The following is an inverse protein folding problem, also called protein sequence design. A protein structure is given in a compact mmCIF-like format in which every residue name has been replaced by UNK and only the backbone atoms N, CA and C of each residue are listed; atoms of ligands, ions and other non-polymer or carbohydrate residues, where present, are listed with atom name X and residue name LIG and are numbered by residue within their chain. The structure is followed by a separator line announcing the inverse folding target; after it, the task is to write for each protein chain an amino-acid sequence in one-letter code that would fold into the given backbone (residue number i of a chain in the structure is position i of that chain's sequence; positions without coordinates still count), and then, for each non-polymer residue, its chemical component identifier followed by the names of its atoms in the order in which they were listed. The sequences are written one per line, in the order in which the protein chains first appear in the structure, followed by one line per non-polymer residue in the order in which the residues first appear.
data_IF_729619926305
#
_entry.id   IF_729619926305
#
_cell.length_a   1.000
_cell.length_b   1.000
_cell.length_c   1.000
_cell.angle_alpha   90.00
_cell.angle_beta   90.00
_cell.angle_gamma   90.00
#
_symmetry.space_group_name_H-M   'P 1'
#
loop_
_entity.id
_entity.type
_entity.pdbx_description
1 polymer ?
#
# COMPACT_ATOMS: atom_id res chain seq x y z
N UNK A 1 1.04 29.85 0.30
CA UNK A 1 2.37 29.49 1.44
C UNK A 1 3.48 29.51 0.25
N UNK A 2 4.78 29.11 0.40
CA UNK A 2 5.38 28.51 -0.80
C UNK A 2 6.34 27.52 0.27
N UNK A 3 6.02 26.09 -0.21
CA UNK A 3 7.02 24.88 0.21
C UNK A 3 8.48 24.64 -0.86
N UNK A 4 9.59 25.35 -0.13
CA UNK A 4 10.45 24.83 -0.94
C UNK A 4 11.04 22.79 -0.77
N UNK A 5 11.17 22.21 -2.09
CA UNK A 5 11.53 21.11 -1.90
C UNK A 5 12.36 20.46 -1.39
N UNK A 6 12.76 19.43 -0.61
CA UNK A 6 13.93 18.90 -0.12
C UNK A 6 14.24 17.60 -0.54
N UNK A 7 15.00 17.23 -1.49
CA UNK A 7 14.75 16.16 -2.07
C UNK A 7 16.25 15.13 -1.14
N UNK A 8 15.83 14.22 -1.11
CA UNK A 8 17.03 12.91 -0.61
C UNK A 8 16.95 11.82 -1.10
N UNK A 9 18.10 11.67 -2.34
CA UNK A 9 17.41 10.40 -3.07
C UNK A 9 16.73 10.72 -3.91
N UNK A 10 15.96 9.90 -4.08
CA UNK A 10 14.70 10.52 -5.28
C UNK A 10 13.56 10.44 -4.68
N UNK A 11 13.52 10.75 -2.91
CA UNK A 11 12.59 10.99 -2.38
C UNK A 11 12.24 12.63 -2.17
N UNK A 12 10.94 13.38 -2.34
CA UNK A 12 11.00 14.61 -2.10
C UNK A 12 10.04 14.45 -0.28
N UNK A 13 10.67 15.14 0.15
CA UNK A 13 10.82 15.23 1.82
C UNK A 13 9.78 15.90 2.11
N UNK A 14 9.46 17.36 1.07
CA UNK A 14 8.15 18.14 1.44
C UNK A 14 7.09 17.95 1.02
N UNK A 15 5.81 18.34 1.25
CA UNK A 15 4.88 18.12 0.74
C UNK A 15 4.02 19.13 0.58
N UNK A 16 3.54 19.89 -0.19
CA UNK A 16 2.60 21.24 -0.43
C UNK A 16 0.98 20.79 -0.12
N UNK A 17 0.64 21.27 1.05
CA UNK A 17 -0.91 21.19 1.21
C UNK A 17 -1.75 21.30 0.21
N UNK A 18 -2.13 22.51 -0.47
CA UNK A 18 -2.82 22.46 -1.51
C UNK A 18 -2.54 21.76 -2.22
N UNK A 19 -1.51 21.58 -3.11
CA UNK A 19 -0.78 20.96 -3.79
C UNK A 19 -1.43 19.46 -3.65
N UNK A 20 -1.26 18.68 -2.76
CA UNK A 20 -2.05 17.44 -1.91
C UNK A 20 -3.38 17.55 -2.20
N UNK A 21 -4.03 18.33 -1.99
CA UNK A 21 -5.29 18.56 -1.38
C UNK A 21 -5.74 18.80 -3.24
N UNK A 22 -5.50 19.51 -3.81
CA UNK A 22 -5.67 19.76 -5.30
C UNK A 22 -5.56 18.45 -5.91
N UNK A 23 -4.76 17.50 -5.83
CA UNK A 23 -4.26 16.48 -6.75
C UNK A 23 -5.64 15.16 -6.11
N UNK A 24 -5.68 15.22 -4.89
CA UNK A 24 -7.14 14.11 -4.54
C UNK A 24 -8.09 14.86 -4.77
N UNK A 25 -8.79 16.15 -5.12
CA UNK A 25 -9.68 16.64 -5.69
C UNK A 25 -9.81 16.41 -7.15
N UNK A 26 -8.67 16.49 -7.56
CA UNK A 26 -8.39 16.12 -9.73
C UNK A 26 -9.02 14.29 -9.38
N UNK A 27 -8.13 13.32 -9.03
CA UNK A 27 -8.54 11.83 -8.65
C UNK A 27 -10.12 11.82 -8.71
N UNK A 28 -10.89 12.31 -7.73
CA UNK A 28 -12.11 12.45 -7.38
C UNK A 28 -13.07 12.71 -8.40
N UNK A 29 -12.71 14.22 -9.07
CA UNK A 29 -13.56 14.31 -10.39
C UNK A 29 -13.26 13.83 -11.30
N UNK A 30 -11.75 12.94 -11.46
CA UNK A 30 -11.70 11.89 -12.54
C UNK A 30 -12.96 10.77 -12.67
N UNK A 31 -12.90 10.05 -11.11
CA UNK A 31 -14.06 9.13 -11.15
C UNK A 31 -15.28 9.56 -10.62
N UNK A 32 -15.77 10.71 -10.77
CA UNK A 32 -17.07 10.77 -10.60
C UNK A 32 -17.00 11.35 -12.55
N UNK A 33 -16.35 11.27 -13.25
CA UNK A 33 -16.67 11.10 -14.23
C UNK A 33 -17.01 10.21 -15.34
N UNK A 34 -16.28 9.00 -14.45
CA UNK A 34 -16.61 8.04 -15.47
C UNK A 34 -18.07 7.10 -14.75
N UNK A 35 -18.15 6.33 -15.19
CA UNK A 35 -19.77 5.68 -15.28
C UNK A 35 -19.31 4.85 -13.67
N UNK A 36 -20.44 4.38 -13.24
CA UNK A 36 -20.77 3.89 -11.38
C UNK A 36 -20.69 2.45 -11.92
N UNK A 37 -19.87 2.19 -10.87
CA UNK A 37 -19.71 0.26 -11.25
C UNK A 37 -20.46 0.46 -10.07
N UNK A 38 -20.65 -1.39 -9.77
CA UNK A 38 -21.07 -2.28 -8.74
C UNK A 38 -20.02 -3.23 -7.94
N UNK A 39 -19.91 -2.86 -6.46
CA UNK A 39 -18.68 -3.36 -6.02
C UNK A 39 -18.86 -2.94 -4.52
N UNK A 40 -18.13 -3.31 -3.94
CA UNK A 40 -17.78 -3.14 -2.05
C UNK A 40 -18.44 -2.54 -1.65
N UNK A 41 -18.94 -2.27 -0.48
CA UNK A 41 -19.93 -1.57 0.26
C UNK A 41 -19.20 -0.88 1.72
N UNK A 42 -18.43 -1.59 1.90
CA UNK A 42 -17.76 -1.26 3.09
C UNK A 42 -16.39 -1.77 2.96
N UNK A 43 -14.93 -0.91 2.77
CA UNK A 43 -13.76 -1.40 2.27
C UNK A 43 -13.01 -1.20 3.46
N UNK A 44 -11.96 -2.05 4.32
CA UNK A 44 -10.76 -1.66 4.21
C UNK A 44 -9.36 -1.31 3.54
N UNK A 45 -8.94 -0.20 3.44
CA UNK A 45 -7.46 -0.36 2.62
C UNK A 45 -6.43 -0.32 3.83
N UNK A 46 -5.60 -1.12 3.75
CA UNK A 46 -4.08 -1.11 4.37
C UNK A 46 -3.27 -0.21 3.33
N UNK A 47 -2.34 0.41 3.79
CA UNK A 47 -1.73 1.80 3.34
C UNK A 47 -2.35 2.28 2.11
N UNK A 48 -3.62 3.11 2.69
CA UNK A 48 -4.06 4.09 2.31
C UNK A 48 -4.06 5.61 1.84
N UNK A 49 -2.64 5.83 2.24
CA UNK A 49 -2.14 7.13 1.98
C UNK A 49 -1.99 7.73 0.41
N UNK A 50 -1.42 7.19 -0.15
CA UNK A 50 -0.71 7.16 -1.35
C UNK A 50 -0.50 6.26 -2.09
N UNK A 51 -0.47 6.31 -3.66
CA UNK A 51 -0.79 5.35 -5.08
C UNK A 51 -1.69 4.46 -4.76
N UNK A 52 -1.55 3.28 -5.22
CA UNK A 52 -2.45 2.48 -5.30
C UNK A 52 -3.51 2.48 -4.41
N UNK A 53 -3.19 2.18 -2.99
CA UNK A 53 -4.27 2.31 -1.84
C UNK A 53 -4.97 3.28 -1.40
N UNK A 54 -4.26 4.72 -1.94
CA UNK A 54 -5.61 6.06 -2.19
C UNK A 54 -6.16 5.71 -3.58
N UNK A 55 -5.79 5.55 -4.69
CA UNK A 55 -6.26 5.53 -5.78
C UNK A 55 -7.66 4.65 -5.41
N UNK A 56 -7.15 3.48 -5.40
CA UNK A 56 -8.33 2.52 -4.85
C UNK A 56 -9.49 3.15 -3.40
N UNK A 57 -9.14 3.68 -2.80
CA UNK A 57 -9.75 4.32 -1.90
C UNK A 57 -10.45 5.13 -2.50
N UNK A 58 -10.51 5.82 -3.09
CA UNK A 58 -10.98 7.12 -4.13
C UNK A 58 -12.06 6.25 -5.21
N UNK A 59 -11.43 5.30 -5.60
CA UNK A 59 -12.18 4.71 -6.81
C UNK A 59 -13.43 3.83 -6.84
N UNK A 60 -13.16 3.09 -5.50
CA UNK A 60 -14.55 2.33 -4.86
C UNK A 60 -15.44 3.38 -4.08
N UNK A 61 -14.82 4.49 -3.31
CA UNK A 61 -15.83 5.26 -2.79
C UNK A 61 -16.41 5.79 -3.72
N UNK A 62 -15.95 6.63 -5.08
CA UNK A 62 -16.77 7.34 -5.83
C UNK A 62 -17.41 6.73 -6.73
N UNK A 63 -16.71 5.67 -7.47
CA UNK A 63 -17.38 4.97 -8.35
C UNK A 63 -18.49 3.63 -7.99
N UNK A 64 -18.47 3.12 -6.43
CA UNK A 64 -19.48 2.34 -6.09
C UNK A 64 -19.57 2.69 -5.12
N UNK A 65 -19.56 3.89 -4.51
CA UNK A 65 -20.33 4.31 -3.01
C UNK A 65 -20.15 3.41 -2.40
N UNK A 66 -18.64 3.19 -1.90
CA UNK A 66 -18.16 2.37 -0.67
C UNK A 66 -18.12 3.30 0.42
N UNK A 67 -18.22 3.10 1.35
CA UNK A 67 -17.59 3.60 2.98
C UNK A 67 -15.92 2.85 3.46
N UNK A 68 -15.21 3.74 3.50
CA UNK A 68 -13.90 3.30 4.17
C UNK A 68 -13.42 3.36 5.03
N UNK A 69 -12.66 2.88 5.62
CA UNK A 69 -11.77 2.87 6.82
C UNK A 69 -10.32 2.39 5.94
N UNK A 70 -9.20 3.45 6.28
CA UNK A 70 -8.01 3.42 5.76
C UNK A 70 -6.83 2.90 6.90
N UNK A 71 -5.96 2.17 6.50
CA UNK A 71 -4.60 2.36 7.64
C UNK A 71 -3.30 2.87 7.14
N UNK A 72 -2.91 4.02 7.55
CA UNK A 72 -1.45 4.65 7.16
C UNK A 72 -0.78 4.76 8.30
N UNK A 73 0.33 5.15 7.80
CA UNK A 73 1.42 5.52 8.06
C UNK A 73 2.62 7.00 8.17
N UNK A 74 1.50 7.81 8.33
CA UNK A 74 2.25 9.01 7.85
C UNK A 74 2.75 10.18 9.10
N UNK A 75 3.76 11.28 8.72
CA UNK A 75 3.85 11.71 10.02
C UNK A 75 3.11 13.36 9.83
N UNK A 76 2.38 13.74 10.90
CA UNK A 76 2.10 14.86 11.19
C UNK A 76 3.10 16.21 10.65
N UNK A 77 2.65 17.33 10.51
CA UNK A 77 3.34 18.63 10.56
C UNK A 77 3.97 19.08 11.79
N UNK A 78 5.39 19.52 11.41
CA UNK A 78 6.04 20.21 12.87
C UNK A 78 6.64 21.33 12.49
N UNK A 79 6.50 22.27 13.48
CA UNK A 79 6.61 23.76 13.20
C UNK A 79 7.50 24.46 12.09
N UNK A 80 8.60 23.25 11.61
CA UNK A 80 9.42 23.99 10.90
C UNK A 80 10.06 22.76 8.98
N UNK A 81 8.86 21.92 9.70
CA UNK A 81 8.54 20.75 8.86
C UNK A 81 7.34 20.74 8.18
N UNK A 82 6.71 20.33 6.59
CA UNK A 82 5.72 19.99 6.42
C UNK A 82 5.39 18.33 6.99
N UNK A 83 3.80 18.06 7.03
CA UNK A 83 3.67 16.72 7.31
C UNK A 83 4.22 16.19 5.71
N UNK A 84 3.85 14.41 6.05
CA UNK A 84 4.19 13.90 4.96
C UNK A 84 2.73 14.35 3.84
N UNK A 85 3.35 13.82 2.64
CA UNK A 85 2.25 13.72 1.20
C UNK A 85 0.67 12.78 1.80
N UNK A 86 1.25 12.01 2.17
CA UNK A 86 0.06 10.84 2.30
C UNK A 86 -0.80 11.53 3.69
N UNK A 87 -0.10 12.16 4.77
CA UNK A 87 -1.10 12.74 6.02
C UNK A 87 -2.14 13.78 5.02
N UNK A 88 -1.43 14.81 3.84
CA UNK A 88 -2.62 15.52 3.32
C UNK A 88 -3.58 15.26 2.26
N UNK A 89 -3.00 14.23 1.49
CA UNK A 89 -3.93 13.64 1.04
C UNK A 89 -4.68 12.46 1.78
N UNK A 90 -5.12 12.31 2.83
CA UNK A 90 -5.33 11.25 3.69
C UNK A 90 -6.30 12.61 4.19
N UNK A 91 -6.01 13.48 4.78
CA UNK A 91 -7.34 14.71 5.64
C UNK A 91 -8.24 15.04 4.20
N UNK A 92 -7.38 15.40 2.89
CA UNK A 92 -8.04 15.82 2.04
C UNK A 92 -9.28 14.68 1.39
N UNK A 93 -8.73 13.71 1.28
CA UNK A 93 -9.60 12.66 0.61
C UNK A 93 -10.93 12.36 1.77
N UNK A 94 -10.33 12.52 3.03
CA UNK A 94 -11.96 12.10 4.05
C UNK A 94 -12.99 13.13 4.20
N UNK A 95 -12.37 14.60 4.01
CA UNK A 95 -13.15 16.27 3.89
C UNK A 95 -14.08 16.24 2.62
N UNK A 96 -13.06 15.63 1.58
CA UNK A 96 -14.51 15.47 0.42
C UNK A 96 -15.37 14.18 0.25
N UNK A 97 -14.65 13.18 0.97
CA UNK A 97 -15.81 11.85 1.18
C UNK A 97 -16.83 12.35 1.73
N UNK A 98 -16.33 13.07 3.18
CA UNK A 98 -17.56 13.11 4.11
C UNK A 98 -18.37 14.32 3.46
N UNK A 99 -17.74 15.51 2.94
CA UNK A 99 -18.89 16.69 2.31
C UNK A 99 -19.72 15.85 1.24
N UNK A 100 -19.31 14.57 0.72
CA UNK A 100 -20.41 14.23 -0.45
C UNK A 100 -21.33 12.85 -0.09
N UNK A 101 -21.05 13.10 1.66
CA UNK A 101 -22.41 11.82 2.39
C UNK A 101 -21.51 10.47 2.62
N UNK A 102 -20.13 10.57 2.54
CA UNK A 102 -19.61 9.31 2.13
C UNK A 102 -18.91 9.20 3.58
N UNK A 103 -18.82 7.69 3.97
CA UNK A 103 -18.31 7.39 5.55
C UNK A 103 -16.82 7.26 5.28
N UNK A 104 -16.01 8.04 5.80
CA UNK A 104 -14.27 8.18 5.68
C UNK A 104 -13.67 8.16 7.10
N UNK A 105 -12.89 7.25 7.21
CA UNK A 105 -11.64 7.48 8.42
C UNK A 105 -10.73 6.95 8.58
N UNK A 106 -9.63 7.19 8.75
CA UNK A 106 -8.17 6.22 9.17
C UNK A 106 -7.76 6.32 10.15
N UNK A 107 -6.61 5.28 10.01
CA UNK A 107 -5.79 4.83 11.81
C UNK A 107 -4.50 5.60 11.15
N UNK A 108 -4.05 6.10 11.86
CA UNK A 108 -2.56 6.51 11.26
C UNK A 108 -1.71 5.63 12.29
N UNK A 109 -0.71 4.55 12.02
CA UNK A 109 0.07 3.73 12.95
C UNK A 109 0.54 2.57 11.72
N UNK A 110 1.77 1.76 12.77
CA UNK A 110 2.43 0.85 11.78
C UNK A 110 1.14 -0.57 11.88
N UNK A 111 0.84 -0.90 10.29
CA UNK A 111 0.11 -1.67 10.22
C UNK A 111 0.63 -3.07 9.91
N UNK A 112 1.96 -3.42 10.33
CA UNK A 112 2.33 -4.56 10.92
C UNK A 112 2.32 -5.36 12.08
N UNK A 113 1.77 -3.72 13.24
CA UNK A 113 2.08 -3.96 14.28
C UNK A 113 0.30 -4.66 15.09
N UNK A 114 0.52 -5.56 16.13
CA UNK A 114 -0.93 -5.78 16.50
C UNK A 114 -1.77 -5.12 17.14
N UNK A 115 -1.42 -3.88 17.79
CA UNK A 115 -2.17 -2.58 18.40
C UNK A 115 -3.02 -2.07 17.33
N UNK A 116 -2.92 -1.82 15.96
CA UNK A 116 -3.10 -1.29 14.74
C UNK A 116 -4.34 -2.14 14.30
N UNK A 117 -3.79 -3.55 14.30
CA UNK A 117 -4.71 -4.53 14.00
C UNK A 117 -5.93 -4.44 14.81
N UNK A 118 -5.98 -4.47 15.98
CA UNK A 118 -6.84 -4.35 17.12
C UNK A 118 -7.89 -2.96 16.96
N UNK A 119 -7.03 -2.04 17.13
CA UNK A 119 -8.09 -0.36 16.43
C UNK A 119 -8.43 -0.36 15.54
N UNK A 120 -8.00 -1.29 15.01
CA UNK A 120 -8.61 -1.44 13.32
C UNK A 120 -10.25 -2.20 13.46
N UNK A 121 -9.91 -3.55 14.33
CA UNK A 121 -10.97 -4.21 14.59
C UNK A 121 -11.89 -3.79 14.67
N UNK A 122 -11.74 -2.89 16.17
CA UNK A 122 -12.38 -2.32 16.88
C UNK A 122 -13.51 -1.30 16.40
N UNK A 123 -12.97 -0.58 15.36
CA UNK A 123 -13.26 0.29 14.54
C UNK A 123 -14.38 -0.46 13.62
N UNK A 124 -13.99 -1.09 13.26
CA UNK A 124 -14.78 -1.75 11.89
C UNK A 124 -16.45 -2.87 12.88
N UNK A 125 -15.98 -3.10 14.05
CA UNK A 125 -16.95 -3.75 14.64
C UNK A 125 -17.69 -2.26 15.06
N UNK A 126 -17.37 -1.44 15.44
CA UNK A 126 -17.91 -0.01 16.30
C UNK A 126 -18.63 0.41 14.77
N UNK A 127 -18.45 0.55 13.92
CA UNK A 127 -19.13 1.50 12.85
C UNK A 127 -19.56 1.15 11.86
N UNK A 128 -18.75 -0.50 11.28
CA UNK A 128 -19.08 -0.98 9.87
C UNK A 128 -20.11 -2.42 10.34
N UNK A 129 -19.78 -2.90 11.40
CA UNK A 129 -20.15 -4.29 11.87
C UNK A 129 -19.04 -5.25 10.93
N UNK A 130 -19.09 -5.51 9.26
CA UNK A 130 -18.34 -6.22 8.67
C UNK A 130 -17.43 -5.75 7.66
N UNK A 131 -16.44 -5.75 7.25
CA UNK A 131 -16.33 -5.22 5.44
C UNK A 131 -16.55 -6.45 4.43
N UNK A 132 -17.13 -5.89 3.88
CA UNK A 132 -16.41 -7.13 2.23
C UNK A 132 -15.60 -6.98 1.26
N UNK A 133 -14.89 -5.97 1.83
CA UNK A 133 -13.48 -5.47 1.09
C UNK A 133 -12.48 -5.45 1.77
N UNK A 134 -11.18 -6.18 1.71
CA UNK A 134 -9.87 -5.67 2.24
C UNK A 134 -8.84 -5.70 0.89
N UNK A 135 -7.85 -4.17 0.75
CA UNK A 135 -7.49 -4.12 -0.48
C UNK A 135 -5.67 -4.16 0.91
N UNK A 136 -4.93 -4.85 0.60
CA UNK A 136 -3.18 -5.06 1.02
C UNK A 136 -2.32 -3.91 0.03
N UNK A 137 -1.91 -2.88 0.82
CA UNK A 137 -1.21 -2.37 -0.59
C UNK A 137 -0.22 -1.35 0.36
N UNK A 138 0.67 -2.25 1.47
CA UNK A 138 1.81 -2.06 1.68
C UNK A 138 2.82 -2.64 1.03
N UNK A 139 4.40 -1.70 1.02
CA UNK A 139 5.36 -1.87 0.91
C UNK A 139 5.99 -1.38 2.00
N UNK A 140 7.40 -1.55 2.27
CA UNK A 140 7.87 -0.79 3.51
C UNK A 140 9.43 -1.37 2.57
N UNK A 141 10.38 -0.65 3.40
CA UNK A 141 11.72 -0.96 3.31
C UNK A 141 12.08 -2.08 4.58
N UNK A 142 11.14 -1.79 5.53
CA UNK A 142 11.60 -3.30 6.62
C UNK A 142 10.05 -3.12 7.76
N UNK A 143 10.16 -4.08 8.39
CA UNK A 143 9.16 -4.80 9.26
C UNK A 143 9.43 -5.36 10.38
N UNK A 144 8.71 -5.09 11.29
CA UNK A 144 8.75 -5.83 12.44
C UNK A 144 7.94 -6.72 12.44
N UNK A 145 8.08 -7.87 12.76
CA UNK A 145 7.25 -8.81 12.87
C UNK A 145 7.08 -9.18 13.83
N UNK A 146 6.01 -10.29 14.14
CA UNK A 146 5.10 -10.44 15.53
C UNK A 146 6.33 -11.42 16.30
N UNK A 147 7.13 -12.04 15.91
CA UNK A 147 8.34 -12.61 16.70
C UNK A 147 9.69 -11.71 17.28
N UNK A 148 9.47 -10.49 17.05
CA UNK A 148 10.03 -9.63 17.79
C UNK A 148 11.37 -8.78 16.87
N UNK A 149 11.75 -9.38 15.48
CA UNK A 149 12.50 -9.25 14.26
C UNK A 149 11.97 -8.07 13.35
N UNK A 150 13.04 -7.29 13.49
CA UNK A 150 12.74 -6.24 12.31
C UNK A 150 13.77 -6.50 11.12
N UNK A 151 13.08 -7.37 10.36
CA UNK A 151 13.06 -7.54 9.40
C UNK A 151 13.89 -6.63 7.89
N UNK A 152 14.78 -6.81 6.68
CA UNK A 152 14.78 -5.49 5.98
C UNK A 152 14.64 -6.08 4.24
N UNK A 153 14.14 -5.40 3.78
CA UNK A 153 13.84 -5.61 2.47
C UNK A 153 14.59 -5.12 1.66
N UNK A 154 15.10 -5.76 0.56
CA UNK A 154 16.66 -5.69 -0.48
C UNK A 154 15.97 -5.74 -2.01
N UNK A 155 16.31 -4.61 -2.52
CA UNK A 155 16.17 -4.71 -4.07
C UNK A 155 17.27 -5.23 -4.86
N UNK A 156 17.50 -6.66 -4.71
CA UNK A 156 18.72 -7.01 -5.71
C UNK A 156 18.35 -8.13 -6.80
N UNK A 157 19.57 -9.06 -7.33
CA UNK A 157 19.23 -10.07 -8.23
C UNK A 157 19.26 -11.31 -7.37
N UNK A 158 18.94 -12.54 -7.52
CA UNK A 158 19.37 -13.70 -6.60
C UNK A 158 20.64 -14.63 -7.40
N UNK A 159 21.02 -14.37 -8.41
CA UNK A 159 22.27 -15.88 -8.57
C UNK A 159 23.10 -14.95 -9.03
N UNK A 160 23.35 -13.75 -9.99
CA UNK A 160 24.58 -13.16 -10.63
C UNK A 160 24.43 -11.57 -10.53
N UNK A 161 25.03 -10.82 -10.46
CA UNK A 161 25.15 -9.48 -10.70
C UNK A 161 24.20 -8.97 -11.74
N UNK A 162 23.86 -7.94 -11.73
CA UNK A 162 22.94 -7.53 -13.02
C UNK A 162 23.96 -5.75 -13.01
N UNK A 163 24.06 -5.12 -14.22
CA UNK A 163 24.31 -4.13 -14.53
C UNK A 163 23.99 -3.70 -16.03
N UNK A 164 22.95 -2.47 -15.58
CA UNK A 164 22.74 -1.47 -16.63
C UNK A 164 22.50 -0.27 -16.67
N UNK A 165 22.16 0.45 -17.83
CA UNK A 165 22.28 2.31 -17.67
C UNK A 165 21.05 2.73 -17.01
N UNK A 166 21.13 3.59 -16.04
CA UNK A 166 20.29 4.46 -15.42
C UNK A 166 20.65 5.88 -15.97
N UNK A 167 19.40 6.26 -15.51
CA UNK A 167 19.76 7.59 -15.73
C UNK A 167 19.96 8.62 -14.35
N UNK A 168 20.25 9.08 -14.48
CA UNK A 168 20.48 10.55 -12.82
C UNK A 168 18.88 11.40 -13.17
N UNK A 169 18.09 11.59 -12.13
CA UNK A 169 17.10 12.56 -12.51
C UNK A 169 17.36 13.69 -11.68
N UNK A 170 18.67 13.69 -11.14
CA UNK A 170 18.73 14.79 -10.71
C UNK A 170 19.87 15.59 -11.78
N UNK A 171 20.27 15.45 -12.57
CA UNK A 171 21.45 15.56 -13.75
C UNK A 171 20.80 15.30 -15.07
N UNK A 172 20.30 14.83 -15.15
CA UNK A 172 19.78 14.16 -16.48
C UNK A 172 20.83 13.30 -17.19
N UNK A 173 22.16 13.12 -16.71
CA UNK A 173 22.98 11.84 -17.43
C UNK A 173 22.47 10.75 -17.38
N UNK A 174 23.23 10.17 -18.24
CA UNK A 174 23.16 8.30 -18.36
C UNK A 174 24.93 7.81 -17.35
N UNK A 175 23.83 6.94 -16.33
CA UNK A 175 25.01 6.37 -15.50
C UNK A 175 25.23 4.79 -15.45
N UNK A 176 26.28 4.44 -15.09
CA UNK A 176 25.80 2.67 -15.30
C UNK A 176 25.86 2.28 -13.99
N UNK A 177 24.98 1.46 -13.43
CA UNK A 177 24.16 0.41 -12.45
C UNK A 177 24.34 -0.94 -12.03
N UNK A 178 25.40 -1.26 -11.14
CA UNK A 178 25.89 -2.62 -10.97
C UNK A 178 25.06 -2.89 -9.47
N UNK A 179 24.06 -3.88 -9.72
CA UNK A 179 23.55 -4.43 -8.80
C UNK A 179 24.14 -5.99 -7.89
N UNK A 180 24.51 -6.05 -7.18
CA UNK A 180 25.25 -7.26 -6.95
C UNK A 180 23.86 -8.33 -6.26
N UNK A 181 24.22 -9.78 -6.70
CA UNK A 181 22.93 -10.47 -5.68
C UNK A 181 22.91 -10.44 -4.41
N UNK A 182 21.78 -10.93 -3.92
CA UNK A 182 21.45 -11.02 -2.78
C UNK A 182 21.92 -11.73 -1.68
N UNK A 183 22.17 -11.90 -0.60
CA UNK A 183 22.36 -13.14 0.00
C UNK A 183 20.94 -14.10 0.41
N UNK A 184 21.50 -15.16 1.26
CA UNK A 184 20.32 -15.85 1.45
C UNK A 184 19.38 -15.56 2.41
N UNK A 185 19.94 -14.45 3.42
CA UNK A 185 19.13 -13.89 4.76
C UNK A 185 18.75 -12.62 4.10
N UNK A 186 19.47 -12.20 3.27
CA UNK A 186 18.90 -11.04 2.55
C UNK A 186 17.19 -11.13 1.71
N UNK A 187 17.45 -12.43 1.04
CA UNK A 187 15.97 -12.94 0.43
C UNK A 187 15.45 -12.98 1.53
N UNK A 188 15.42 -14.30 2.45
CA UNK A 188 14.05 -14.41 3.53
C UNK A 188 14.01 -13.02 4.61
N UNK A 189 14.79 -12.44 4.52
CA UNK A 189 14.63 -10.80 5.22
C UNK A 189 13.26 -9.98 4.19
N UNK A 190 13.50 -9.92 2.82
CA UNK A 190 12.61 -9.40 1.55
C UNK A 190 11.08 -9.92 2.08
N UNK A 191 11.42 -11.98 1.50
CA UNK A 191 10.32 -12.07 1.49
C UNK A 191 9.57 -11.45 3.32
N UNK A 192 9.74 -11.29 4.37
CA UNK A 192 8.88 -11.68 5.22
C UNK A 192 8.52 -10.02 5.89
N UNK A 193 9.11 -8.99 4.89
CA UNK A 193 9.12 -7.57 4.93
C UNK A 193 7.73 -7.21 3.47
N UNK A 194 7.93 -8.41 2.49
CA UNK A 194 7.06 -7.82 1.04
C UNK A 194 6.62 -8.70 0.95
N UNK A 195 6.59 -9.99 1.16
CA UNK A 195 5.42 -11.47 0.91
C UNK A 195 4.11 -11.18 1.97
N UNK A 196 3.75 -12.38 1.51
CA UNK A 196 2.12 -12.44 1.83
C UNK A 196 1.99 -12.91 3.96
N UNK A 197 3.07 -13.04 4.44
CA UNK A 197 2.46 -13.07 5.87
C UNK A 197 1.49 -12.47 6.38
N UNK A 198 1.90 -11.22 6.13
CA UNK A 198 1.24 -10.22 7.02
C UNK A 198 0.28 -9.95 6.46
N UNK A 199 -0.35 -10.05 5.62
CA UNK A 199 -1.58 -9.87 4.59
C UNK A 199 -2.51 -11.21 5.35
N UNK A 200 -1.52 -12.57 5.35
CA UNK A 200 -2.63 -13.67 6.08
C UNK A 200 -2.41 -12.94 7.56
N UNK A 201 -1.53 -12.85 8.51
CA UNK A 201 -2.15 -12.10 9.42
C UNK A 201 -3.45 -11.51 9.63
N UNK A 202 -3.25 -10.63 9.03
CA UNK A 202 -4.45 -9.52 8.69
C UNK A 202 -5.86 -10.22 8.53
N UNK A 203 -5.74 -11.06 7.58
CA UNK A 203 -7.25 -11.54 7.01
C UNK A 203 -7.50 -12.69 8.35
N UNK A 204 -6.50 -13.85 8.97
CA UNK A 204 -6.88 -14.14 9.96
C UNK A 204 -7.30 -13.67 11.27
N UNK A 205 -6.67 -12.28 12.01
CA UNK A 205 -7.29 -11.16 12.30
C UNK A 205 -9.01 -10.80 12.77
N UNK A 206 -8.82 -10.59 10.79
CA UNK A 206 -10.10 -9.93 10.75
C UNK A 206 -11.47 -11.53 11.07
N UNK A 207 -10.84 -12.39 10.02
CA UNK A 207 -11.53 -13.74 10.42
C UNK A 207 -12.26 -14.03 11.76
N UNK A 208 -11.01 -14.34 12.97
CA UNK A 208 -11.56 -14.26 14.42
C UNK A 208 -12.23 -13.44 14.80
N UNK A 209 -12.10 -12.09 14.19
CA UNK A 209 -13.05 -11.21 14.97
C UNK A 209 -14.50 -10.86 14.81
N UNK A 210 -14.65 -12.15 13.86
CA UNK A 210 -16.00 -12.08 12.56
C UNK A 210 -16.59 -10.75 12.09
N UNK A 211 -15.59 -9.48 11.54
CA UNK A 211 -15.88 -8.64 11.01
C UNK A 211 -15.76 -8.75 9.89
N UNK A 212 -15.21 -10.19 9.00
CA UNK A 212 -15.43 -10.49 7.46
C UNK A 212 -16.91 -10.66 7.15
N UNK A 213 -17.49 -10.33 6.08
CA UNK A 213 -18.75 -10.42 5.33
C UNK A 213 -18.52 -11.93 5.00
N UNK A 214 -19.45 -12.48 5.14
CA UNK A 214 -19.61 -13.50 3.94
C UNK A 214 -19.52 -13.20 2.15
N UNK A 215 -18.62 -13.86 1.70
CA UNK A 215 -18.06 -13.58 0.12
C UNK A 215 -17.11 -12.41 -0.33
N UNK A 216 -17.01 -11.90 1.31
CA UNK A 216 -15.20 -11.16 1.00
C UNK A 216 -14.70 -11.22 0.35
N UNK A 217 -14.32 -10.30 -0.59
CA UNK A 217 -12.58 -10.32 -1.53
C UNK A 217 -11.63 -9.64 -0.97
N UNK A 218 -10.56 -10.52 -1.08
CA UNK A 218 -9.23 -9.29 -0.18
C UNK A 218 -8.19 -9.52 -1.89
N UNK A 219 -7.19 -7.88 -1.97
CA UNK A 219 -6.73 -8.31 -2.85
C UNK A 219 -5.27 -7.35 -2.16
N UNK A 220 -4.03 -7.76 -2.55
CA UNK A 220 -3.06 -7.71 -2.92
C UNK A 220 -2.13 -7.04 -3.76
N UNK A 221 -1.65 -5.78 -3.76
CA UNK A 221 -0.81 -5.43 -4.88
C UNK A 221 0.65 -5.77 -5.13
N UNK A 222 1.11 -6.34 -6.44
CA UNK A 222 2.15 -6.91 -6.90
C UNK A 222 2.90 -6.46 -7.78
N UNK A 223 3.89 -6.45 -8.28
CA UNK A 223 4.83 -5.23 -9.48
C UNK A 223 6.01 -6.53 -9.79
N UNK A 224 6.09 -6.64 -10.82
CA UNK A 224 7.17 -7.73 -11.83
C UNK A 224 8.23 -6.73 -12.55
N UNK A 225 8.10 -5.85 -13.50
CA UNK A 225 8.68 -4.78 -13.53
C UNK A 225 8.36 -5.19 -14.90
N UNK A 226 9.05 -4.49 -16.10
CA UNK A 226 8.95 -4.95 -17.55
C UNK A 226 10.69 -5.55 -17.68
N UNK A 227 10.57 -6.56 -18.77
CA UNK A 227 11.69 -7.79 -19.02
C UNK A 227 13.18 -7.04 -18.62
N UNK A 228 13.57 -5.70 -19.61
CA UNK A 228 14.08 -4.94 -18.48
C UNK A 228 15.15 -5.34 -17.60
N UNK A 229 14.22 -5.52 -16.42
CA UNK A 229 14.03 -5.08 -15.24
C UNK A 229 14.01 -5.98 -14.16
N UNK A 230 13.31 -7.73 -15.59
CA UNK A 230 13.48 -8.65 -14.86
C UNK A 230 14.15 -8.89 -13.39
N UNK A 231 15.85 -8.90 -13.76
CA UNK A 231 16.50 -9.22 -12.88
C UNK A 231 16.83 -9.15 -11.42
N UNK A 232 16.55 -7.67 -10.96
CA UNK A 232 16.24 -7.10 -9.82
C UNK A 232 14.72 -7.31 -9.84
N UNK A 233 13.53 -7.33 -10.15
CA UNK A 233 12.43 -7.37 -9.55
C UNK A 233 11.73 -8.83 -10.03
N UNK A 234 11.25 -9.56 -11.30
CA UNK A 234 10.53 -10.80 -11.38
C UNK A 234 12.09 -11.71 -10.67
N UNK A 235 13.00 -12.01 -11.33
CA UNK A 235 13.41 -12.69 -10.40
C UNK A 235 14.99 -12.78 -9.73
N UNK A 236 14.33 -11.39 -9.04
CA UNK A 236 15.03 -10.87 -7.72
C UNK A 236 14.64 -10.88 -6.19
N UNK A 237 15.28 -10.44 -5.31
CA UNK A 237 14.21 -10.36 -3.94
C UNK A 237 13.60 -10.17 -3.74
N UNK A 238 12.79 -8.83 -4.83
CA UNK A 238 11.45 -8.84 -4.61
C UNK A 238 10.61 -9.72 -5.27
N UNK A 239 11.04 -10.26 -6.39
CA UNK A 239 10.15 -11.61 -7.44
C UNK A 239 9.92 -13.22 -6.35
N UNK A 240 10.98 -12.86 -5.09
CA UNK A 240 11.04 -14.42 -4.35
C UNK A 240 9.58 -13.66 -3.47
N UNK A 241 9.88 -12.41 -2.84
CA UNK A 241 8.94 -12.00 -1.73
C UNK A 241 7.12 -11.99 -3.01
N UNK A 242 7.44 -11.46 -4.29
CA UNK A 242 5.90 -11.48 -5.12
C UNK A 242 5.34 -13.43 -4.92
N UNK A 243 6.16 -13.99 -5.17
CA UNK A 243 5.93 -15.71 -5.38
C UNK A 243 5.09 -16.24 -4.08
N UNK A 244 5.88 -16.00 -2.98
CA UNK A 244 5.01 -15.59 -1.66
C UNK A 244 3.92 -15.16 -1.57
N UNK A 245 3.87 -14.02 -1.94
CA UNK A 245 2.27 -13.50 -1.69
C UNK A 245 1.25 -14.23 -2.87
N UNK A 246 1.97 -14.59 -3.66
CA UNK A 246 0.77 -15.53 -5.05
C UNK A 246 0.51 -16.90 -3.84
N UNK A 247 1.22 -18.10 -3.16
CA UNK A 247 1.15 -18.84 -2.80
C UNK A 247 0.24 -18.32 -1.10
N UNK A 248 0.37 -17.03 -1.01
CA UNK A 248 -0.18 -16.54 0.10
C UNK A 248 -1.96 -16.40 -0.21
N UNK A 249 -2.07 -15.66 -0.96
CA UNK A 249 -3.45 -15.61 -2.27
C UNK A 249 -4.21 -17.10 -2.03
N UNK A 250 -3.58 -17.95 -2.24
CA UNK A 250 -4.13 -19.59 -2.62
C UNK A 250 -4.32 -20.60 -1.44
N UNK A 251 -3.66 -20.06 0.03
CA UNK A 251 -3.37 -20.13 1.19
C UNK A 251 -5.06 -19.73 2.17
N UNK A 252 -4.93 -18.26 1.34
CA UNK A 252 -5.95 -17.66 2.02
C UNK A 252 -7.19 -18.07 1.91
N UNK A 253 -7.12 -18.62 -0.03
CA UNK A 253 -8.76 -19.35 -0.03
C UNK A 253 -9.22 -20.33 0.42
N UNK A 254 -7.89 -21.51 0.77
CA UNK A 254 -8.29 -22.42 1.31
C UNK A 254 -8.82 -22.33 2.95
N UNK A 255 -8.24 -21.36 3.25
CA UNK A 255 -8.00 -21.24 5.03
C UNK A 255 -9.34 -20.22 5.18
N UNK A 256 -9.80 -18.98 4.78
CA UNK A 256 -10.07 -17.74 5.58
C UNK A 256 -11.64 -18.32 4.60
N UNK A 257 -12.90 -18.85 5.59
CA UNK A 257 -14.18 -19.23 5.09
C UNK A 257 -14.68 -17.96 4.42
N UNK A 258 -15.54 -17.90 3.29
CA UNK A 258 -15.99 -17.18 3.14
C UNK A 258 -15.58 -15.67 1.89
N UNK A 259 -14.46 -15.87 1.90
CA UNK A 259 -13.55 -15.02 1.24
C UNK A 259 -12.37 -15.58 0.03
N UNK A 260 -12.52 -14.32 -0.52
CA UNK A 260 -12.00 -15.06 -2.06
C UNK A 260 -10.63 -13.88 -2.23
N UNK A 261 -9.21 -14.66 -2.93
CA UNK A 261 -8.21 -13.83 -2.23
C UNK A 261 -7.87 -13.22 -3.96
N UNK A 262 -7.00 -11.99 -4.46
CA UNK A 262 -6.77 -11.86 -5.69
C UNK A 262 -5.07 -10.96 -5.46
N UNK A 263 -4.53 -11.43 -6.32
CA UNK A 263 -3.17 -10.09 -6.48
C UNK A 263 -3.54 -9.83 -7.53
N UNK A 264 -3.24 -8.74 -7.52
CA UNK A 264 -3.66 -7.37 -8.69
C UNK A 264 -2.04 -7.10 -9.19
N UNK A 265 -1.22 -7.49 -9.99
CA UNK A 265 -0.16 -7.08 -10.78
C UNK A 265 -0.10 -5.50 -11.67
N UNK A 266 0.30 -4.71 -10.78
CA UNK A 266 0.04 -3.44 -11.31
C UNK A 266 1.41 -2.86 -11.93
N UNK A 267 1.14 -1.81 -12.88
CA UNK A 267 2.94 -0.62 -13.28
C UNK A 267 3.28 -0.29 -12.43
N UNK A 268 4.41 0.27 -12.23
CA UNK A 268 5.28 1.08 -11.56
C UNK A 268 4.50 2.58 -12.42
N UNK A 269 4.19 3.29 -11.21
CA UNK A 269 3.38 4.73 -11.65
C UNK A 269 4.70 5.55 -10.53
N UNK A 270 4.83 6.67 -10.97
CA UNK A 270 5.17 8.17 -10.14
C UNK A 270 4.38 8.40 -9.04
N UNK A 271 3.94 8.91 -8.59
CA UNK A 271 3.14 9.02 -8.02
C UNK A 271 3.32 10.83 -7.06
N UNK A 272 3.88 11.03 -5.66
CA UNK A 272 4.38 12.01 -4.65
C UNK A 272 5.73 12.35 -4.21
#
# INVERSE_FOLDING_TARGET
MVVQPKVKGFMCTTAHPEGCKESVRRQIEYVKSQPKAEGPKKVLVLGASMGYGLASRIALTYACGADSIGVIFDKPGKEKRTASAGWYNTAAFEQFAQNDGHYAKSINGDAYSQEIKEETIALIKKDFGQVDMVIYSLAAPRRKAPDGVTYRSVLKTVDKEFTNQSIDLLTNELTTVTIPPATEEEINDTIKVMGGEDWMLWMEALQEADVLADGAKTVAYSYIGPELTYPIYYDGSIGQAKQDLYRTADKINEHIQGTEAYVAVNKAVVTQ
#
